data_IF_202066163635
#
_entry.id   IF_202066163635
#
_cell.length_a   1.000
_cell.length_b   1.000
_cell.length_c   1.000
_cell.angle_alpha   90.00
_cell.angle_beta   90.00
_cell.angle_gamma   90.00
#
_symmetry.space_group_name_H-M   'P 1'
#
loop_
_entity.id
_entity.type
_entity.pdbx_description
1 polymer ?
#
# COMPACT_ATOMS: atom_id res chain seq x y z
N UNK A 1 41.29 32.80 -26.61
CA UNK A 1 39.85 32.23 -26.05
C UNK A 1 40.38 31.73 -24.56
N UNK A 2 39.99 32.63 -23.81
CA UNK A 2 40.20 32.73 -22.57
C UNK A 2 39.22 31.60 -21.97
N UNK A 3 40.12 30.77 -21.06
CA UNK A 3 40.01 29.36 -20.37
C UNK A 3 39.56 29.97 -18.81
N UNK A 4 37.91 30.14 -18.74
CA UNK A 4 37.79 30.62 -17.43
C UNK A 4 37.70 29.26 -16.10
N UNK A 5 38.34 29.97 -15.03
CA UNK A 5 38.90 29.01 -14.17
C UNK A 5 37.71 28.19 -13.74
N UNK A 6 37.55 26.56 -13.76
CA UNK A 6 36.58 26.03 -12.93
C UNK A 6 36.66 26.04 -11.79
N UNK A 7 35.29 26.07 -10.94
CA UNK A 7 35.41 26.03 -9.87
C UNK A 7 35.30 24.89 -9.67
N UNK A 8 36.25 24.61 -8.12
CA UNK A 8 36.94 23.50 -7.72
C UNK A 8 35.52 22.50 -6.84
N UNK A 9 33.81 23.05 -6.85
CA UNK A 9 33.61 22.51 -6.35
C UNK A 9 31.68 22.52 -7.17
N UNK A 10 31.97 22.50 -8.90
CA UNK A 10 30.84 22.66 -9.94
C UNK A 10 30.20 21.46 -9.23
N UNK A 11 30.06 20.18 -9.06
CA UNK A 11 29.75 19.16 -8.78
C UNK A 11 29.07 18.67 -7.14
N UNK A 12 29.47 19.66 -6.21
CA UNK A 12 28.49 19.86 -5.58
C UNK A 12 27.04 20.94 -5.71
N UNK A 13 27.67 22.09 -6.28
CA UNK A 13 26.94 22.64 -6.70
C UNK A 13 25.68 22.41 -7.53
N UNK A 14 26.11 21.67 -8.44
CA UNK A 14 24.90 20.31 -9.35
C UNK A 14 24.24 19.35 -8.58
N UNK A 15 24.34 18.84 -7.61
CA UNK A 15 24.02 18.16 -7.28
C UNK A 15 22.84 18.38 -6.30
N UNK A 16 23.22 19.72 -5.47
CA UNK A 16 22.57 20.34 -4.49
C UNK A 16 20.73 20.62 -5.60
N UNK A 17 21.27 21.51 -6.76
CA UNK A 17 20.33 21.71 -7.86
C UNK A 17 19.50 20.54 -8.34
N UNK A 18 20.01 19.16 -8.32
CA UNK A 18 19.39 18.21 -8.72
C UNK A 18 18.42 17.56 -7.68
N UNK A 19 19.10 17.76 -5.91
CA UNK A 19 18.20 17.61 -4.61
C UNK A 19 16.86 18.25 -4.77
N UNK A 20 17.26 19.86 -5.10
CA UNK A 20 15.90 20.33 -4.55
C UNK A 20 15.29 20.33 -5.85
N UNK A 21 15.41 20.19 -7.01
CA UNK A 21 14.47 19.87 -7.69
C UNK A 21 13.49 18.80 -7.89
N UNK A 22 14.77 17.58 -7.99
CA UNK A 22 13.86 16.33 -7.37
C UNK A 22 13.39 15.93 -6.04
N UNK A 23 13.80 16.97 -5.14
CA UNK A 23 12.82 17.07 -3.81
C UNK A 23 11.26 17.59 -3.60
N UNK A 24 11.56 18.96 -4.91
CA UNK A 24 10.11 19.35 -5.15
C UNK A 24 9.24 18.29 -6.07
N UNK A 25 9.76 17.32 -6.75
CA UNK A 25 8.77 16.65 -7.34
C UNK A 25 8.68 15.60 -6.70
N UNK A 26 9.86 14.87 -5.72
CA UNK A 26 8.78 14.03 -4.86
C UNK A 26 8.06 14.18 -3.84
N UNK A 27 8.17 15.62 -3.38
CA UNK A 27 7.09 16.04 -2.27
C UNK A 27 5.76 16.05 -3.10
N UNK A 28 5.61 16.88 -4.40
CA UNK A 28 4.27 16.60 -4.86
C UNK A 28 3.99 15.51 -4.37
N UNK A 29 4.65 14.31 -5.43
CA UNK A 29 4.00 13.08 -5.29
C UNK A 29 3.66 12.33 -4.47
N UNK A 30 4.46 12.49 -2.70
CA UNK A 30 4.52 12.30 -1.85
C UNK A 30 2.88 12.71 -1.16
N UNK A 31 2.80 13.79 -1.25
CA UNK A 31 1.46 14.37 -0.99
C UNK A 31 0.28 13.79 -1.43
N UNK A 32 0.54 13.73 -2.78
CA UNK A 32 -1.01 13.25 -3.41
C UNK A 32 -0.79 11.73 -2.81
N UNK A 33 0.05 10.82 -2.49
CA UNK A 33 0.35 9.41 -2.09
C UNK A 33 -0.51 9.15 -0.90
N UNK A 34 -0.08 10.39 0.14
CA UNK A 34 -0.10 10.87 1.59
C UNK A 34 -1.39 10.57 1.50
N UNK A 35 -2.53 11.61 0.94
CA UNK A 35 -3.40 11.69 0.79
C UNK A 35 -4.49 10.51 0.64
N UNK A 36 -4.36 10.03 -0.61
CA UNK A 36 -4.15 8.82 -1.08
C UNK A 36 -4.47 7.90 0.18
N UNK A 37 -3.06 7.45 0.63
CA UNK A 37 -2.98 6.74 1.82
C UNK A 37 -3.73 6.83 3.24
N UNK A 38 -4.05 8.43 3.18
CA UNK A 38 -4.93 8.70 4.49
C UNK A 38 -6.03 8.29 4.68
N UNK A 39 -6.59 8.58 3.68
CA UNK A 39 -8.11 8.13 3.00
C UNK A 39 -8.18 6.87 3.10
N UNK A 40 -7.52 5.90 2.96
CA UNK A 40 -7.34 4.32 2.64
C UNK A 40 -7.10 4.20 4.45
N UNK A 41 -6.62 5.05 5.25
CA UNK A 41 -6.44 4.21 6.58
C UNK A 41 -8.22 5.03 7.66
N UNK A 42 -8.08 5.78 6.68
CA UNK A 42 -9.64 6.34 7.72
C UNK A 42 -10.64 6.29 6.35
N UNK A 43 -10.72 4.99 5.84
CA UNK A 43 -11.97 4.72 4.98
C UNK A 43 -13.86 5.37 5.03
N UNK A 44 -13.78 4.74 6.80
CA UNK A 44 -15.42 5.18 6.53
C UNK A 44 -15.92 6.71 7.31
N UNK A 45 -15.34 7.35 8.12
CA UNK A 45 -15.41 8.72 8.15
C UNK A 45 -14.98 9.68 7.24
N UNK A 46 -13.89 9.29 6.04
CA UNK A 46 -13.88 9.79 4.93
C UNK A 46 -14.67 9.63 3.84
N UNK A 47 -15.03 8.48 3.62
CA UNK A 47 -16.19 8.15 2.69
C UNK A 47 -17.64 8.89 2.99
N UNK A 48 -17.83 8.93 4.56
CA UNK A 48 -18.62 9.19 5.07
C UNK A 48 -18.94 10.81 4.65
N UNK A 49 -17.64 11.70 4.76
CA UNK A 49 -17.98 12.99 4.26
C UNK A 49 -17.90 13.23 2.84
N UNK A 50 -17.41 12.08 1.99
CA UNK A 50 -17.83 12.18 0.59
C UNK A 50 -18.97 12.34 -0.07
N UNK A 51 -20.04 11.75 1.39
CA UNK A 51 -21.43 10.93 0.63
C UNK A 51 -20.87 9.51 -0.24
N UNK A 52 -20.01 8.66 -0.12
CA UNK A 52 -19.44 7.75 -0.77
C UNK A 52 -19.56 6.60 -0.24
N UNK A 53 -20.22 6.84 1.72
CA UNK A 53 -19.63 5.74 2.37
C UNK A 53 -20.96 4.53 2.19
N UNK A 54 -20.39 3.27 2.55
CA UNK A 54 -21.29 2.54 2.78
C UNK A 54 -22.39 2.67 3.61
N UNK A 55 -23.38 2.92 3.14
CA UNK A 55 -24.59 2.70 4.46
C UNK A 55 -24.55 1.51 5.15
N UNK A 56 -23.83 1.76 6.42
CA UNK A 56 -24.11 0.44 7.85
C UNK A 56 -25.56 0.63 7.66
N UNK A 57 -26.20 -0.32 7.51
CA UNK A 57 -27.38 -0.75 7.68
C UNK A 57 -27.45 -1.69 8.81
N UNK A 58 -26.72 -1.16 9.91
CA UNK A 58 -26.44 -2.24 11.19
C UNK A 58 -27.53 -1.62 12.38
N UNK A 59 -28.32 -0.10 12.00
CA UNK A 59 -28.97 0.52 12.95
C UNK A 59 -30.27 0.81 12.38
N UNK A 60 -31.21 -0.36 11.77
CA UNK A 60 -32.77 0.31 12.36
C UNK A 60 -33.40 -0.55 12.72
N UNK A 61 -32.55 -0.99 13.89
CA UNK A 61 -33.22 -1.96 15.13
C UNK A 61 -32.96 -1.31 16.44
N UNK A 62 -33.45 -0.36 16.31
CA UNK A 62 -34.02 0.43 17.74
C UNK A 62 -35.29 1.64 18.05
N UNK A 63 -35.88 0.96 18.62
CA UNK A 63 -37.20 1.61 19.06
C UNK A 63 -38.80 1.56 17.95
N UNK A 64 -38.77 0.34 17.54
CA UNK A 64 -40.23 -0.07 17.65
C UNK A 64 -40.60 -1.49 17.87
N UNK A 65 -41.40 -1.73 19.20
CA UNK A 65 -41.85 -3.45 19.53
C UNK A 65 -42.52 -3.74 17.80
N UNK A 66 -41.53 -3.80 16.81
CA UNK A 66 -42.10 -4.60 15.53
C UNK A 66 -42.17 -6.17 16.14
N UNK A 67 -43.44 -6.84 15.93
CA UNK A 67 -43.51 -7.99 15.55
C UNK A 67 -42.64 -7.89 14.06
N UNK A 68 -41.45 -8.82 14.50
CA UNK A 68 -40.36 -9.49 13.98
C UNK A 68 -41.06 -9.97 12.92
N UNK A 69 -41.85 -9.63 11.33
CA UNK A 69 -42.09 -10.09 10.59
C UNK A 69 -40.69 -10.77 10.03
N UNK A 70 -40.49 -11.83 9.91
CA UNK A 70 -39.10 -12.43 9.67
C UNK A 70 -39.46 -12.18 8.41
N UNK A 71 -39.17 -11.48 6.84
CA UNK A 71 -39.47 -12.45 5.67
C UNK A 71 -39.36 -13.85 5.41
N UNK A 72 -40.46 -14.27 4.82
CA UNK A 72 -40.76 -15.42 4.63
C UNK A 72 -39.50 -16.41 4.68
N UNK A 73 -39.58 -17.10 6.16
CA UNK A 73 -38.25 -17.70 6.00
C UNK A 73 -39.02 -19.44 5.01
N UNK A 74 -38.74 -18.75 3.95
CA UNK A 74 -38.92 -19.76 2.68
C UNK A 74 -38.41 -21.12 3.01
N UNK A 75 -38.70 -22.53 3.38
CA UNK A 75 -37.96 -23.17 3.91
C UNK A 75 -37.01 -23.99 3.48
N UNK A 76 -35.84 -23.38 2.61
CA UNK A 76 -34.92 -23.80 2.06
C UNK A 76 -34.01 -23.43 2.56
N UNK A 77 -33.80 -23.38 3.75
CA UNK A 77 -32.47 -23.39 4.91
C UNK A 77 -31.97 -24.72 4.93
N UNK A 78 -31.26 -24.56 3.38
CA UNK A 78 -30.53 -26.16 3.22
C UNK A 78 -28.84 -25.62 3.11
N UNK A 79 -28.62 -25.35 4.57
CA UNK A 79 -27.14 -25.35 5.08
C UNK A 79 -26.66 -26.79 5.20
N UNK A 80 -26.08 -27.19 4.19
CA UNK A 80 -25.17 -28.37 3.81
C UNK A 80 -24.21 -28.24 4.50
N UNK A 81 -23.71 -29.12 5.37
CA UNK A 81 -22.68 -29.35 6.30
C UNK A 81 -21.66 -30.12 6.06
N UNK A 82 -20.67 -29.78 6.00
CA UNK A 82 -19.26 -30.23 5.25
C UNK A 82 -18.59 -31.03 6.08
N UNK A 83 -18.62 -32.47 6.40
CA UNK A 83 -17.38 -33.34 7.11
C UNK A 83 -16.63 -33.95 6.46
N UNK A 84 -15.25 -34.12 7.37
CA UNK A 84 -14.11 -35.14 6.53
C UNK A 84 -14.95 -36.78 5.79
N UNK A 85 -16.17 -36.67 6.03
CA UNK A 85 -16.25 -37.99 4.98
C UNK A 85 -16.88 -37.53 3.97
N UNK A 86 -17.45 -36.27 3.99
CA UNK A 86 -18.25 -35.90 2.92
C UNK A 86 -17.39 -35.92 1.60
N UNK A 87 -18.04 -36.70 0.32
CA UNK A 87 -17.62 -36.32 -0.73
C UNK A 87 -18.13 -35.32 -1.83
N UNK A 88 -16.97 -35.34 -2.83
CA UNK A 88 -17.57 -34.18 -4.05
C UNK A 88 -18.84 -34.07 -4.61
N UNK A 89 -18.84 -35.89 -5.09
CA UNK A 89 -20.53 -36.41 -5.30
C UNK A 89 -21.78 -36.29 -4.56
N UNK A 90 -21.51 -35.86 -3.20
CA UNK A 90 -21.92 -35.89 -2.24
C UNK A 90 -22.89 -34.19 -2.57
N UNK A 91 -21.95 -33.35 -2.94
CA UNK A 91 -22.57 -31.47 -2.94
C UNK A 91 -24.06 -31.89 -3.89
N UNK A 92 -24.80 -30.58 -3.23
CA UNK A 92 -25.60 -30.54 -3.86
C UNK A 92 -25.57 -29.31 -4.61
N UNK A 93 -24.67 -28.79 -5.24
CA UNK A 93 -24.14 -28.29 -6.23
C UNK A 93 -22.07 -29.06 -6.34
N UNK A 94 -22.12 -29.40 -7.95
CA UNK A 94 -21.44 -30.41 -8.20
C UNK A 94 -20.33 -29.09 -8.66
N UNK A 95 -19.15 -29.42 -8.72
CA UNK A 95 -18.05 -28.27 -8.97
C UNK A 95 -18.04 -27.84 -10.31
N UNK A 96 -18.56 -28.82 -11.19
CA UNK A 96 -18.91 -29.67 -12.98
C UNK A 96 -19.97 -28.39 -13.31
N UNK A 97 -20.83 -28.27 -12.55
CA UNK A 97 -22.20 -27.49 -12.91
C UNK A 97 -21.95 -26.20 -12.65
N UNK A 98 -21.35 -26.03 -11.51
CA UNK A 98 -20.34 -24.21 -11.11
C UNK A 98 -19.49 -23.92 -12.28
N UNK A 99 -18.54 -24.81 -12.87
CA UNK A 99 -17.93 -24.84 -14.20
C UNK A 99 -18.59 -24.07 -15.76
N UNK A 100 -19.62 -25.07 -15.23
CA UNK A 100 -20.73 -24.38 -16.97
C UNK A 100 -21.15 -23.76 -16.48
N UNK A 101 -21.65 -23.15 -15.78
CA UNK A 101 -22.38 -22.08 -15.10
C UNK A 101 -21.48 -20.67 -15.56
N UNK A 102 -20.14 -20.79 -15.04
CA UNK A 102 -18.56 -20.06 -15.11
C UNK A 102 -18.50 -20.22 -16.91
N UNK A 103 -18.41 -21.47 -17.59
CA UNK A 103 -18.76 -21.06 -18.67
C UNK A 103 -19.85 -20.25 -19.71
N UNK A 104 -21.05 -20.73 -19.23
CA UNK A 104 -22.17 -20.20 -20.01
C UNK A 104 -22.45 -18.61 -20.07
N UNK A 105 -21.65 -17.77 -18.59
CA UNK A 105 -21.57 -16.80 -18.27
C UNK A 105 -20.55 -15.51 -18.84
N UNK A 106 -18.90 -16.64 -19.03
CA UNK A 106 -17.77 -16.01 -19.02
C UNK A 106 -17.26 -16.39 -20.67
N UNK A 107 -18.04 -17.61 -20.54
CA UNK A 107 -17.22 -18.09 -21.77
C UNK A 107 -16.09 -19.29 -21.31
N UNK A 108 -15.20 -19.41 -22.39
CA UNK A 108 -13.81 -20.15 -22.05
C UNK A 108 -12.72 -19.40 -21.36
N UNK A 109 -12.93 -18.94 -20.58
CA UNK A 109 -11.77 -17.61 -19.95
C UNK A 109 -10.79 -19.12 -18.79
N UNK A 110 -9.72 -18.86 -18.58
CA UNK A 110 -8.80 -19.70 -17.62
C UNK A 110 -9.34 -18.84 -16.46
N UNK A 111 -9.02 -19.55 -15.62
CA UNK A 111 -9.88 -19.54 -14.25
C UNK A 111 -8.25 -19.33 -13.64
N UNK A 112 -8.17 -18.21 -12.18
CA UNK A 112 -7.07 -17.90 -11.35
C UNK A 112 -7.29 -18.63 -10.23
N UNK A 113 -8.50 -18.71 -9.50
CA UNK A 113 -8.91 -19.63 -8.46
C UNK A 113 -10.24 -19.85 -8.51
N UNK A 114 -10.19 -20.77 -7.93
CA UNK A 114 -11.63 -21.74 -7.82
C UNK A 114 -11.58 -22.22 -6.45
N UNK A 115 -12.30 -21.70 -5.78
CA UNK A 115 -12.60 -22.00 -3.87
C UNK A 115 -13.96 -22.07 -3.46
N UNK A 116 -14.52 -23.04 -2.48
CA UNK A 116 -15.61 -23.25 -1.99
C UNK A 116 -15.27 -22.62 -0.29
N UNK A 117 -16.13 -21.56 -0.21
CA UNK A 117 -15.93 -21.32 1.04
C UNK A 117 -17.57 -20.88 2.05
N UNK A 118 -17.51 -21.02 3.52
CA UNK A 118 -18.28 -20.57 4.09
C UNK A 118 -18.68 -19.14 4.37
N UNK A 119 -19.88 -18.73 3.84
CA UNK A 119 -20.15 -17.26 3.82
C UNK A 119 -21.52 -17.00 4.56
N UNK A 120 -21.69 -16.52 5.98
CA UNK A 120 -22.89 -16.55 6.70
C UNK A 120 -23.59 -17.46 6.78
N UNK A 121 -22.84 -18.58 6.81
CA UNK A 121 -23.54 -20.21 7.28
C UNK A 121 -24.19 -20.92 6.23
N UNK A 122 -24.01 -20.05 5.17
CA UNK A 122 -24.24 -20.92 3.75
C UNK A 122 -22.70 -20.91 3.19
N UNK A 123 -22.37 -21.97 2.18
CA UNK A 123 -21.37 -22.42 1.57
C UNK A 123 -21.50 -22.02 0.04
N UNK A 124 -20.86 -21.18 -0.31
CA UNK A 124 -20.81 -20.71 -1.21
C UNK A 124 -19.91 -21.14 -2.75
N UNK A 125 -19.54 -21.57 -3.66
CA UNK A 125 -18.24 -21.99 -4.62
C UNK A 125 -18.05 -19.84 -5.41
N UNK A 126 -16.47 -19.42 -5.02
CA UNK A 126 -16.11 -18.96 -5.45
C UNK A 126 -15.10 -19.07 -6.61
N UNK A 127 -15.27 -18.36 -7.71
CA UNK A 127 -14.76 -18.80 -9.58
C UNK A 127 -13.95 -16.89 -9.50
N UNK A 128 -13.13 -17.15 -9.81
CA UNK A 128 -12.33 -15.90 -10.30
C UNK A 128 -11.26 -15.79 -11.25
N UNK A 129 -11.75 -15.01 -12.11
CA UNK A 129 -11.16 -14.51 -13.49
C UNK A 129 -10.17 -13.50 -13.62
N UNK A 130 -9.28 -14.15 -14.67
CA UNK A 130 -7.70 -12.84 -14.89
C UNK A 130 -8.37 -11.72 -15.44
N UNK A 131 -8.87 -10.89 -14.66
CA UNK A 131 -9.81 -9.35 -14.86
C UNK A 131 -10.91 -9.07 -13.53
N UNK A 132 -10.29 -10.26 -12.85
CA UNK A 132 -11.01 -9.57 -11.53
C UNK A 132 -12.35 -9.69 -11.35
N UNK A 133 -13.27 -10.02 -12.09
CA UNK A 133 -14.35 -10.18 -11.96
C UNK A 133 -14.42 -11.81 -10.99
N UNK A 134 -15.82 -11.99 -10.13
CA UNK A 134 -15.80 -13.04 -9.22
C UNK A 134 -17.05 -13.68 -9.49
N UNK A 135 -17.38 -14.89 -9.52
CA UNK A 135 -18.68 -15.58 -10.15
C UNK A 135 -18.64 -16.21 -8.50
N UNK A 136 -20.17 -16.06 -8.29
CA UNK A 136 -20.18 -16.72 -6.61
C UNK A 136 -21.60 -17.07 -6.64
N UNK A 137 -21.54 -18.62 -6.66
CA UNK A 137 -22.13 -19.51 -6.72
C UNK A 137 -22.90 -20.25 -5.67
N UNK A 138 -24.16 -20.14 -5.26
CA UNK A 138 -24.32 -20.92 -3.60
C UNK A 138 -24.62 -22.48 -3.95
N UNK A 139 -24.21 -23.03 -3.07
CA UNK A 139 -23.52 -24.39 -3.09
C UNK A 139 -24.69 -25.30 -2.86
N UNK A 140 -25.87 -24.78 -2.73
CA UNK A 140 -27.54 -25.30 -1.86
C UNK A 140 -28.16 -25.26 -2.95
N UNK A 141 -28.36 -23.94 -3.59
CA UNK A 141 -29.43 -23.63 -4.50
C UNK A 141 -29.12 -23.62 -6.11
N UNK A 142 -27.55 -23.44 -6.08
CA UNK A 142 -26.96 -23.17 -7.77
C UNK A 142 -27.35 -22.19 -8.01
N UNK A 143 -27.96 -20.72 -7.85
CA UNK A 143 -27.55 -19.55 -7.68
C UNK A 143 -26.29 -18.87 -7.81
N UNK A 144 -26.75 -18.42 -9.21
CA UNK A 144 -24.99 -17.41 -9.91
C UNK A 144 -25.50 -16.31 -9.70
N UNK A 145 -24.23 -15.71 -9.68
CA UNK A 145 -23.88 -14.34 -9.29
C UNK A 145 -22.52 -13.69 -9.74
N UNK A 146 -22.73 -12.66 -10.87
CA UNK A 146 -21.35 -12.26 -11.25
C UNK A 146 -21.01 -10.98 -10.17
N UNK A 147 -19.77 -10.77 -9.75
CA UNK A 147 -19.39 -9.64 -8.97
C UNK A 147 -18.24 -9.05 -9.75
N UNK A 148 -18.46 -8.05 -10.31
CA UNK A 148 -17.54 -7.00 -11.05
C UNK A 148 -16.60 -6.73 -9.75
N UNK A 149 -15.24 -6.16 -10.79
CA UNK A 149 -13.61 -6.18 -10.11
C UNK A 149 -13.77 -5.21 -8.87
N UNK A 150 -15.09 -4.15 -9.19
CA UNK A 150 -14.76 -3.13 -7.80
C UNK A 150 -16.03 -2.66 -7.20
N UNK A 151 -17.09 -3.55 -7.75
CA UNK A 151 -18.07 -4.32 -7.09
C UNK A 151 -17.87 -4.79 -5.37
N UNK A 152 -18.91 -4.40 -4.84
CA UNK A 152 -19.47 -4.91 -3.09
C UNK A 152 -21.13 -4.77 -3.10
N UNK A 153 -21.46 -6.18 -3.01
CA UNK A 153 -22.92 -6.85 -2.58
C UNK A 153 -22.70 -6.70 -1.47
N UNK A 154 -23.92 -5.74 -1.02
CA UNK A 154 -24.29 -5.76 -0.10
C UNK A 154 -25.50 -7.13 0.20
N UNK A 155 -26.11 -6.66 1.54
CA UNK A 155 -27.01 -8.01 2.33
C UNK A 155 -28.20 -8.17 0.82
N UNK A 156 -28.67 -9.69 0.71
CA UNK A 156 -29.95 -9.76 0.12
C UNK A 156 -31.12 -8.71 0.45
N UNK A 157 -31.60 -7.76 -0.64
CA UNK A 157 -33.51 -7.32 -0.27
C UNK A 157 -34.14 -8.57 0.40
N UNK A 158 -35.49 -8.20 0.83
CA UNK A 158 -36.64 -8.68 1.01
C UNK A 158 -37.05 -9.58 -0.70
N UNK A 159 -36.21 -9.30 -1.88
CA UNK A 159 -36.92 -9.60 -2.87
C UNK A 159 -35.86 -10.56 -3.49
N UNK A 160 -34.56 -11.08 -2.79
CA UNK A 160 -33.79 -11.76 -2.82
C UNK A 160 -32.22 -10.74 -3.98
N UNK A 161 -32.51 -9.29 -4.14
CA UNK A 161 -31.84 -8.58 -5.10
C UNK A 161 -30.58 -8.24 -3.83
N UNK A 162 -29.30 -8.32 -4.36
CA UNK A 162 -28.04 -7.51 -3.37
C UNK A 162 -28.25 -6.33 -3.89
N UNK A 163 -27.86 -5.21 -3.07
CA UNK A 163 -27.69 -3.96 -3.74
C UNK A 163 -26.13 -3.55 -4.02
N UNK A 164 -25.78 -3.46 -5.28
CA UNK A 164 -24.35 -3.41 -5.84
C UNK A 164 -23.98 -2.02 -5.89
N UNK A 165 -22.84 -2.03 -5.02
CA UNK A 165 -21.92 -0.55 -4.60
C UNK A 165 -20.64 -0.47 -5.09
N UNK A 166 -20.21 0.69 -5.45
CA UNK A 166 -18.94 0.62 -5.78
C UNK A 166 -17.78 0.48 -4.67
N UNK A 167 -16.97 -0.25 -4.91
CA UNK A 167 -15.44 -0.37 -3.51
C UNK A 167 -14.69 0.52 -3.68
N UNK A 168 -14.76 1.54 -3.79
CA UNK A 168 -13.63 3.07 -3.67
C UNK A 168 -12.75 2.62 -2.78
N UNK A 169 -12.96 1.98 -1.44
CA UNK A 169 -11.75 1.14 -0.86
C UNK A 169 -10.64 0.70 -1.95
N UNK A 170 -11.15 -0.60 -2.35
CA UNK A 170 -10.57 -1.75 -3.45
C UNK A 170 -9.41 -0.53 -4.70
N UNK A 171 -10.73 0.56 -5.41
CA UNK A 171 -10.13 1.60 -6.50
C UNK A 171 -9.07 2.49 -6.01
N UNK A 172 -9.16 3.12 -4.76
CA UNK A 172 -8.08 3.55 -3.72
C UNK A 172 -6.88 2.53 -3.59
N UNK A 173 -7.05 1.43 -3.30
CA UNK A 173 -6.20 0.66 -3.16
C UNK A 173 -5.23 0.45 -4.25
N UNK A 174 -5.81 -0.21 -5.37
CA UNK A 174 -5.32 -0.35 -6.57
C UNK A 174 -4.81 0.81 -7.38
N UNK A 175 -5.35 2.40 -7.02
CA UNK A 175 -4.73 3.53 -7.31
C UNK A 175 -3.26 3.83 -6.75
N UNK A 176 -3.26 3.80 -5.10
CA UNK A 176 -2.23 3.32 -4.30
C UNK A 176 -0.77 2.28 -4.65
N UNK A 177 -1.38 1.33 -5.00
CA UNK A 177 -0.27 0.31 -5.81
C UNK A 177 0.47 0.54 -6.92
N UNK A 178 -0.36 1.68 -7.68
CA UNK A 178 0.14 1.27 -9.33
C UNK A 178 -0.98 0.52 -10.10
N UNK A 179 -1.84 -0.37 -9.46
CA UNK A 179 -1.97 -1.54 -10.15
C UNK A 179 -3.26 -1.22 -10.85
N UNK A 180 -3.71 -0.30 -10.61
CA UNK A 180 -5.22 0.35 -11.53
C UNK A 180 -4.65 1.08 -13.06
N UNK A 181 -3.77 1.61 -13.43
CA UNK A 181 -2.83 1.74 -14.11
C UNK A 181 -1.94 0.51 -15.34
N UNK A 182 -2.04 -0.55 -14.63
CA UNK A 182 -1.39 -1.84 -15.20
C UNK A 182 0.54 -1.75 -14.99
N UNK A 183 1.24 -1.87 -15.93
CA UNK A 183 2.36 -2.04 -16.12
C UNK A 183 2.75 -0.33 -16.29
N UNK A 184 2.31 0.80 -16.14
CA UNK A 184 2.91 1.93 -16.12
C UNK A 184 2.72 2.44 -14.95
N UNK A 185 1.24 1.96 -14.17
CA UNK A 185 1.47 2.75 -13.03
C UNK A 185 2.43 2.26 -11.75
N UNK A 186 2.72 0.74 -12.17
CA UNK A 186 3.52 -0.08 -11.27
C UNK A 186 5.02 0.30 -11.94
N UNK A 187 5.39 0.91 -13.04
CA UNK A 187 6.76 1.69 -12.97
C UNK A 187 6.85 3.04 -13.30
N UNK A 188 6.09 3.62 -12.91
CA UNK A 188 6.08 4.85 -12.04
C UNK A 188 6.26 4.88 -10.50
N UNK A 189 5.69 3.56 -9.83
CA UNK A 189 5.85 3.57 -8.52
C UNK A 189 7.23 3.21 -8.10
N UNK A 190 7.98 2.38 -8.97
CA UNK A 190 9.08 1.94 -8.86
C UNK A 190 9.89 2.94 -9.23
N UNK A 191 9.82 4.25 -10.19
CA UNK A 191 10.55 5.38 -10.75
C UNK A 191 10.48 6.32 -9.36
N UNK A 192 9.34 6.47 -8.74
CA UNK A 192 9.60 7.53 -7.80
C UNK A 192 9.96 6.69 -6.72
N UNK A 193 9.93 5.41 -6.02
CA UNK A 193 10.64 4.72 -5.24
C UNK A 193 12.22 4.93 -5.37
N UNK A 194 12.91 4.58 -6.36
CA UNK A 194 13.93 5.07 -6.93
C UNK A 194 14.45 6.44 -6.90
N UNK A 195 13.52 7.27 -7.40
CA UNK A 195 13.71 8.75 -6.95
C UNK A 195 13.46 9.01 -5.43
N UNK A 196 13.10 8.73 -4.93
CA UNK A 196 13.28 8.66 -3.39
C UNK A 196 14.66 8.48 -2.50
N UNK A 197 14.83 7.15 -3.17
CA UNK A 197 16.14 6.59 -2.95
C UNK A 197 17.21 6.96 -2.78
N UNK A 198 17.49 7.38 -4.51
CA UNK A 198 18.36 9.32 -5.05
C UNK A 198 18.35 9.69 -4.22
N UNK A 199 17.10 10.74 -3.39
CA UNK A 199 17.10 11.47 -2.83
C UNK A 199 17.73 11.66 -1.04
N UNK A 200 17.24 10.49 -0.88
CA UNK A 200 17.95 10.00 0.06
C UNK A 200 19.52 10.06 0.71
N UNK A 201 19.95 9.36 -0.33
CA UNK A 201 21.21 8.86 -0.70
C UNK A 201 22.05 10.34 -1.28
N UNK A 202 21.76 11.11 -1.79
CA UNK A 202 22.13 12.34 -2.28
C UNK A 202 22.19 13.98 -1.13
N UNK A 203 20.91 13.63 -0.26
CA UNK A 203 21.03 14.25 0.73
C UNK A 203 21.85 14.10 1.89
N UNK A 204 21.94 12.45 2.20
CA UNK A 204 22.89 12.12 3.17
C UNK A 204 24.35 12.95 3.03
N UNK A 205 24.79 12.10 1.58
CA UNK A 205 26.30 13.22 1.18
C UNK A 205 26.21 14.85 1.11
N UNK A 206 25.51 15.52 0.92
CA UNK A 206 25.49 16.87 1.22
C UNK A 206 25.61 17.19 2.66
N UNK A 207 24.90 16.29 3.50
CA UNK A 207 25.04 16.86 4.76
C UNK A 207 26.59 16.23 5.09
N UNK A 208 26.84 15.04 5.17
CA UNK A 208 27.78 14.16 5.65
C UNK A 208 29.41 15.13 5.04
N UNK A 209 29.42 15.64 3.80
CA UNK A 209 30.54 16.29 3.37
C UNK A 209 31.08 17.49 4.22
N UNK A 210 30.12 18.42 4.42
CA UNK A 210 30.62 19.32 5.60
C UNK A 210 31.19 18.76 6.96
N UNK A 211 30.77 17.92 7.31
CA UNK A 211 30.89 17.30 9.14
C UNK A 211 32.33 16.57 8.93
N UNK A 212 32.56 16.08 7.60
CA UNK A 212 33.83 15.37 7.31
C UNK A 212 34.88 16.62 7.43
N UNK A 213 34.76 17.50 6.67
CA UNK A 213 35.48 19.48 6.74
C UNK A 213 35.80 19.66 7.83
N UNK A 214 34.82 19.46 8.72
CA UNK A 214 34.68 20.21 9.88
C UNK A 214 35.68 19.77 10.79
N UNK A 215 35.46 18.00 11.17
CA UNK A 215 36.20 17.62 12.12
C UNK A 215 37.49 17.13 11.27
N UNK A 216 38.06 17.08 10.15
CA UNK A 216 39.15 17.19 9.60
C UNK A 216 40.20 18.66 10.02
N UNK A 217 39.53 19.51 9.71
CA UNK A 217 39.90 21.33 10.38
C UNK A 217 40.20 21.11 11.60
N UNK A 218 39.40 20.86 12.23
CA UNK A 218 39.33 20.41 14.12
C UNK A 218 40.82 19.36 14.28
N UNK A 219 40.65 18.47 13.48
CA UNK A 219 41.94 17.58 13.85
C UNK A 219 43.11 18.39 13.45
N UNK A 220 43.38 19.05 12.60
CA UNK A 220 44.37 19.80 11.75
C UNK A 220 44.93 21.00 12.77
N UNK A 221 44.50 21.48 13.20
CA UNK A 221 44.15 22.47 14.70
C UNK A 221 45.01 21.76 15.64
N UNK A 222 44.45 20.70 16.12
CA UNK A 222 44.95 20.34 17.56
C UNK A 222 46.38 19.83 17.08
N UNK A 223 46.85 19.42 16.18
CA UNK A 223 48.12 18.37 15.91
C UNK A 223 48.83 20.04 15.79
N UNK A 224 48.57 20.82 14.90
CA UNK A 224 49.57 22.41 15.18
C UNK A 224 49.27 22.84 16.61
N UNK A 225 48.63 22.87 16.96
CA UNK A 225 48.43 23.52 18.72
C UNK A 225 49.58 21.97 19.32
N UNK A 226 49.37 21.06 19.52
CA UNK A 226 50.21 19.82 20.05
C UNK A 226 51.94 20.50 19.62
N UNK A 227 52.46 20.39 18.41
CA UNK A 227 53.25 21.26 18.02
C UNK A 227 54.02 22.05 18.51
N UNK A 228 52.98 23.02 18.45
CA UNK A 228 53.88 24.18 18.86
C UNK A 228 53.52 24.87 20.53
N UNK A 229 52.79 23.34 21.12
CA UNK A 229 53.32 23.35 22.70
C UNK A 229 54.70 22.79 22.90
N UNK A 230 55.06 21.43 22.19
CA UNK A 230 56.11 20.81 22.27
C UNK A 230 57.72 21.57 21.86
N UNK A 231 57.66 22.73 20.95
CA UNK A 231 58.37 23.39 20.70
C UNK A 231 58.74 24.51 21.24
N UNK A 232 57.78 25.03 22.45
CA UNK A 232 57.82 25.91 22.75
C UNK A 232 58.34 25.28 24.58
N UNK A 233 58.20 23.75 25.24
CA UNK A 233 58.54 22.89 26.31
C UNK A 233 59.85 22.91 26.36
N UNK A 234 60.46 22.57 24.86
CA UNK A 234 61.79 22.49 25.00
C UNK A 234 62.91 23.76 24.44
N UNK A 235 62.35 24.95 24.38
CA UNK A 235 62.72 26.12 24.60
C UNK A 235 62.50 26.29 26.18
N UNK A 236 61.90 26.43 26.75
CA UNK A 236 61.68 26.55 27.97
C UNK A 236 62.75 25.45 29.11
N UNK A 237 62.71 24.54 28.76
CA UNK A 237 63.98 23.50 29.23
C UNK A 237 65.44 23.80 28.68
N UNK A 238 65.32 24.30 27.62
CA UNK A 238 67.24 24.35 27.50
C UNK A 238 67.53 26.07 27.81
N UNK A 239 66.21 26.79 28.22
CA UNK A 239 66.40 28.13 29.03
C UNK A 239 66.84 27.56 30.70
N UNK A 240 66.57 26.53 30.99
CA UNK A 240 66.72 26.27 32.61
C UNK A 240 67.71 26.32 32.75
N UNK A 241 68.90 26.83 33.40
CA UNK A 241 70.42 26.64 33.46
C UNK A 241 70.04 25.59 34.38
N UNK A 242 70.84 24.37 34.24
CA UNK A 242 71.26 23.33 35.54
C UNK A 242 71.99 23.97 36.61
N UNK A 243 70.91 24.49 38.05
CA UNK A 243 71.51 24.46 38.91
C UNK A 243 71.58 23.30 39.57
N UNK A 244 73.46 23.13 39.69
CA UNK A 244 74.05 22.29 40.31
C UNK A 244 74.06 22.54 42.04
N UNK A 245 73.69 21.26 42.55
CA UNK A 245 73.72 21.24 44.01
C UNK A 245 74.43 23.05 45.06
#
# INVERSE_FOLDING_TARGET
MSSLPQPKHAGLIRMRQWHRWGGVAAALFLLVFSITGMILNYKEPVLNALGLAPRKDKEAATDTPAIAVQPPRDGNDSSFVLTTATRWSDLPTLPEVVLERAQEMWGRVPLERMELRMEHGRWVWKLKRPGGEELIVDASTGEAMVRGRYERLGPPDATGQRARSVDWGKILLDLHTGKIAGAWGKAIMTLAGGGLLFLTISGLYVWCKPLLIRRGHARARRDAQLHRTSHRAKETEVKVPAQVP
#
